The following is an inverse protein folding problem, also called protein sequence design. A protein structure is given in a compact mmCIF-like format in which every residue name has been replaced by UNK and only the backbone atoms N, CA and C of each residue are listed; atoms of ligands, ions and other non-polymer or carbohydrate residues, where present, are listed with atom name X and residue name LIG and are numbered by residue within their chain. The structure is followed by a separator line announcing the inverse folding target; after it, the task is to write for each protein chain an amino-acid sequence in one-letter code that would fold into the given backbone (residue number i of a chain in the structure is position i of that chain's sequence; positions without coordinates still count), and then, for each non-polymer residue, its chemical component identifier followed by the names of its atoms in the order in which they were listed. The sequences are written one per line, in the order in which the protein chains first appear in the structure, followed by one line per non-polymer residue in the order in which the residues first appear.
data_IF_192713662167
#
_entry.id   IF_192713662167
#
_cell.length_a   1.000
_cell.length_b   1.000
_cell.length_c   1.000
_cell.angle_alpha   90.00
_cell.angle_beta   90.00
_cell.angle_gamma   90.00
#
_symmetry.space_group_name_H-M   'P 1'
#
loop_
_entity.id
_entity.type
_entity.pdbx_description
1 polymer ?
#
# COMPACT_ATOMS: atom_id res chain seq x y z
N UNK A 1 38.62 2.86 -4.37
CA UNK A 1 37.74 2.66 -3.95
C UNK A 1 36.64 3.72 -3.64
N UNK A 2 35.61 3.38 -4.96
CA UNK A 2 34.72 4.75 -5.21
C UNK A 2 33.55 4.40 -4.25
N UNK A 3 32.98 5.55 -3.78
CA UNK A 3 31.77 5.49 -3.01
C UNK A 3 30.69 5.08 -3.05
N UNK A 4 30.27 3.90 -2.42
CA UNK A 4 29.38 3.23 -2.63
C UNK A 4 28.07 3.74 -2.38
N UNK A 5 27.41 4.59 -2.97
CA UNK A 5 26.50 5.31 -3.03
C UNK A 5 25.49 5.37 -1.53
N UNK A 6 25.82 6.61 -0.85
CA UNK A 6 24.43 7.28 0.01
C UNK A 6 23.51 7.99 -1.02
N UNK A 7 22.68 7.10 -2.00
CA UNK A 7 21.69 7.69 -2.23
C UNK A 7 20.98 6.99 -1.90
N UNK A 8 19.60 8.11 -1.41
CA UNK A 8 18.73 8.42 -0.69
C UNK A 8 17.78 7.44 -1.26
N UNK A 9 17.25 5.86 -1.26
CA UNK A 9 16.49 5.31 -1.72
C UNK A 9 14.80 5.76 -0.99
N UNK A 10 14.24 6.31 -1.83
CA UNK A 10 12.64 6.07 -1.52
C UNK A 10 12.07 5.06 -1.72
N UNK A 11 11.60 3.97 -0.14
CA UNK A 11 10.74 2.87 -0.21
C UNK A 11 9.19 3.28 -0.49
N UNK A 12 8.40 2.47 -0.99
CA UNK A 12 6.66 2.53 -0.75
C UNK A 12 6.49 0.95 0.41
N UNK A 13 5.69 1.20 1.58
CA UNK A 13 5.36 -0.38 1.71
C UNK A 13 3.28 0.11 1.63
N UNK A 14 3.52 -1.20 0.72
CA UNK A 14 2.73 -1.52 0.05
C UNK A 14 1.45 -2.53 0.84
N UNK A 15 0.50 -2.05 1.30
CA UNK A 15 -0.70 -3.59 1.88
C UNK A 15 -2.52 -3.08 1.06
N UNK A 16 -2.73 -4.56 0.75
CA UNK A 16 -3.95 -4.70 0.11
C UNK A 16 -4.94 -5.53 0.87
N UNK A 17 -5.98 -4.97 1.39
CA UNK A 17 -7.23 -5.72 1.15
C UNK A 17 -8.15 -6.30 0.20
N UNK A 18 -8.13 -7.72 0.56
CA UNK A 18 -8.98 -8.36 -0.52
C UNK A 18 -9.86 -8.92 -0.64
N UNK A 19 -11.29 -9.42 -1.47
CA UNK A 19 -12.01 -10.38 -1.03
C UNK A 19 -12.19 -11.43 -0.34
N UNK A 20 -10.63 -12.15 -0.13
CA UNK A 20 -10.72 -13.07 -0.20
C UNK A 20 -9.44 -13.67 -0.08
N UNK A 21 -8.64 -15.15 -0.50
CA UNK A 21 -7.94 -15.94 -0.97
C UNK A 21 -8.24 -17.50 -0.56
N UNK A 22 -7.69 -17.91 -1.70
CA UNK A 22 -7.76 -19.25 -1.71
C UNK A 22 -6.27 -19.40 -0.85
N UNK A 23 -6.80 -21.01 -0.88
CA UNK A 23 -5.65 -21.51 0.39
C UNK A 23 -4.79 -22.73 -0.92
N UNK A 24 -5.19 -22.90 -1.96
CA UNK A 24 -4.51 -24.37 -2.96
C UNK A 24 -5.44 -23.80 -3.86
N UNK A 25 -4.01 -24.00 -5.19
CA UNK A 25 -3.69 -23.05 -6.22
C UNK A 25 -3.57 -21.96 -6.10
N UNK A 26 -3.71 -21.39 -7.04
CA UNK A 26 -3.78 -19.73 -7.24
C UNK A 26 -4.39 -18.78 -5.89
N UNK A 27 -3.96 -18.19 -5.12
CA UNK A 27 -4.48 -17.39 -4.25
C UNK A 27 -4.90 -16.13 -4.48
N UNK A 28 -5.01 -15.57 -5.51
CA UNK A 28 -5.96 -14.33 -6.03
C UNK A 28 -7.03 -14.62 -6.83
N UNK A 29 -7.09 -15.93 -7.32
CA UNK A 29 -8.25 -16.42 -8.41
C UNK A 29 -9.35 -16.06 -7.81
N UNK A 30 -10.21 -15.36 -8.94
CA UNK A 30 -11.55 -15.27 -8.13
C UNK A 30 -11.78 -14.02 -7.17
N UNK A 31 -10.73 -13.18 -6.80
CA UNK A 31 -10.57 -12.42 -5.55
C UNK A 31 -10.36 -11.34 -6.37
N UNK A 32 -10.07 -9.91 -5.75
CA UNK A 32 -10.52 -8.35 -6.10
C UNK A 32 -9.55 -7.87 -5.20
N UNK A 33 -9.21 -6.96 -4.94
CA UNK A 33 -8.48 -5.76 -4.56
C UNK A 33 -9.69 -5.31 -4.01
N UNK A 34 -10.17 -4.83 -2.70
CA UNK A 34 -11.09 -3.89 -2.43
C UNK A 34 -10.29 -2.77 -1.35
N UNK A 35 -9.31 -2.30 -0.92
CA UNK A 35 -8.52 -1.73 -0.54
C UNK A 35 -6.86 -1.60 -0.76
N UNK A 36 -6.16 -0.57 -1.11
CA UNK A 36 -4.74 -0.19 -1.13
C UNK A 36 -4.23 0.87 -0.17
N UNK A 37 -3.52 0.62 0.82
CA UNK A 37 -2.59 1.35 1.69
C UNK A 37 -1.44 1.40 1.49
N UNK A 38 -0.62 2.83 1.06
CA UNK A 38 0.45 2.29 1.12
C UNK A 38 1.28 3.72 1.88
N UNK A 39 2.69 3.62 2.44
CA UNK A 39 3.21 4.73 3.04
C UNK A 39 4.46 4.77 2.79
N UNK A 40 4.96 6.01 2.44
CA UNK A 40 6.57 6.40 1.74
C UNK A 40 7.49 6.35 3.29
N UNK A 41 8.46 5.31 2.91
CA UNK A 41 9.30 5.68 3.84
C UNK A 41 10.92 6.17 3.22
N UNK A 42 11.79 6.41 4.20
CA UNK A 42 13.23 7.39 3.53
C UNK A 42 13.69 6.73 4.52
N UNK A 43 15.02 6.53 4.57
CA UNK A 43 16.35 6.38 5.77
C UNK A 43 15.29 5.83 7.02
N UNK A 44 15.26 4.79 6.86
CA UNK A 44 14.23 4.46 7.24
C UNK A 44 13.12 4.71 8.48
N UNK A 45 12.52 6.05 8.00
CA UNK A 45 11.77 6.81 8.79
C UNK A 45 10.39 6.94 7.47
N UNK A 46 9.00 6.89 8.37
CA UNK A 46 8.25 7.77 7.49
C UNK A 46 7.97 8.62 7.23
N UNK A 47 7.47 8.83 6.26
CA UNK A 47 7.20 10.61 5.84
C UNK A 47 6.43 11.58 6.04
N UNK A 48 5.29 10.53 6.20
CA UNK A 48 3.77 11.19 6.46
C UNK A 48 3.23 10.97 5.16
N UNK A 49 3.49 10.93 4.18
CA UNK A 49 3.21 10.52 3.11
C UNK A 49 2.54 8.94 2.64
N UNK A 50 1.00 9.25 2.69
CA UNK A 50 0.37 7.98 3.12
C UNK A 50 -0.63 8.29 1.54
N UNK A 51 -0.50 6.92 1.26
CA UNK A 51 -1.85 6.49 0.30
C UNK A 51 -2.77 5.70 0.45
N UNK A 52 -4.09 6.25 0.98
CA UNK A 52 -5.01 5.38 0.71
C UNK A 52 -6.38 5.21 0.08
N UNK A 53 -6.30 4.37 -0.64
CA UNK A 53 -7.70 4.09 -1.51
C UNK A 53 -8.38 2.57 -1.17
N UNK A 54 -10.06 2.92 -0.93
CA UNK A 54 -10.91 2.07 -1.08
C UNK A 54 -11.73 1.49 -2.33
N UNK A 55 -11.46 0.40 -2.73
CA UNK A 55 -12.34 0.01 -4.04
C UNK A 55 -14.08 0.08 -3.59
N UNK A 56 -14.91 0.20 -3.55
CA UNK A 56 -15.77 -0.90 -3.64
C UNK A 56 -16.18 -1.48 -5.30
N UNK A 57 -16.65 -2.55 -5.00
CA UNK A 57 -17.54 -3.69 -5.69
C UNK A 57 -18.66 -3.80 -6.40
N UNK A 58 -19.69 -2.50 -6.17
CA UNK A 58 -20.56 -2.45 -6.61
C UNK A 58 -20.77 -0.99 -7.39
N UNK A 59 -20.48 -0.19 -6.56
CA UNK A 59 -20.22 1.30 -7.05
C UNK A 59 -18.92 1.94 -6.93
N UNK A 60 -18.28 2.61 -7.78
CA UNK A 60 -16.91 3.14 -8.08
C UNK A 60 -17.13 4.56 -7.17
N UNK A 61 -16.99 4.23 -5.99
CA UNK A 61 -17.21 5.61 -4.46
C UNK A 61 -15.20 5.98 -4.41
N UNK A 62 -15.08 6.57 -5.07
CA UNK A 62 -13.47 6.89 -4.57
C UNK A 62 -13.34 7.91 -3.36
N UNK A 63 -13.57 7.16 -2.73
CA UNK A 63 -12.60 7.72 -1.34
C UNK A 63 -10.95 7.93 -0.45
N UNK A 64 -10.88 8.93 -1.04
CA UNK A 64 -8.98 9.51 -0.97
C UNK A 64 -9.56 9.35 0.68
N UNK A 65 -9.20 8.83 1.05
CA UNK A 65 -8.68 9.52 3.09
C UNK A 65 -8.10 9.75 3.00
N UNK A 66 -7.91 11.49 2.87
CA UNK A 66 -7.10 12.68 3.28
C UNK A 66 -7.12 12.36 4.72
N UNK A 67 -5.81 12.23 5.27
CA UNK A 67 -5.84 12.34 6.86
C UNK A 67 -4.50 11.11 6.81
N UNK A 68 -3.05 12.07 7.61
CA UNK A 68 -2.10 11.31 8.01
C UNK A 68 -2.94 10.60 9.44
N UNK A 69 -3.31 9.25 9.55
CA UNK A 69 -3.68 8.49 10.68
C UNK A 69 -2.52 7.73 10.70
N UNK A 70 -1.99 8.14 11.74
CA UNK A 70 -0.85 6.78 12.59
C UNK A 70 -1.23 5.47 12.70
N UNK A 71 -0.69 4.83 11.70
CA UNK A 71 -1.15 3.71 12.07
C UNK A 71 -0.88 3.06 12.46
N UNK A 72 -1.41 2.48 13.91
CA UNK A 72 -1.45 1.97 15.64
C UNK A 72 -1.23 0.78 14.97
#
# INVERSE_FOLDING_TARGET
MTDMSTAITRQIVLDTETTGMNQIGAHYEGHKIIEIGAVEVINRRLTGNIFMFTLNPIALSIRKLLGTRHCR
#
